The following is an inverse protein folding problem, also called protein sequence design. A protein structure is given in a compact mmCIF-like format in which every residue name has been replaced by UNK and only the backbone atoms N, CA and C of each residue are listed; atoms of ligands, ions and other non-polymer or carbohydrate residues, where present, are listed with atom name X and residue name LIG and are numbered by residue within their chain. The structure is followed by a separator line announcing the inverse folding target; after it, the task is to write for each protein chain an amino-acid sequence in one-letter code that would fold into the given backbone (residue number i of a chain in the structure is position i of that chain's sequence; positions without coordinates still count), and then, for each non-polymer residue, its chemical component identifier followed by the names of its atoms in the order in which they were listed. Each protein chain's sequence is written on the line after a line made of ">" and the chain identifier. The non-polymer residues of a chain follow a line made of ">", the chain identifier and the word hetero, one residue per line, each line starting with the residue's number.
data_IF_936766861163
#
_entry.id   IF_936766861163
#
_cell.length_a   1.000
_cell.length_b   1.000
_cell.length_c   1.000
_cell.angle_alpha   90.00
_cell.angle_beta   90.00
_cell.angle_gamma   90.00
#
_symmetry.space_group_name_H-M   'P 1'
#
loop_
_entity.id
_entity.type
_entity.pdbx_description
1 polymer ?
#
# COMPACT_ATOMS: atom_id res chain seq x y z
N UNK A 1 -10.45 11.29 -15.04
CA UNK A 1 -9.13 10.16 -14.66
C UNK A 1 -10.06 8.63 -15.60
N UNK A 2 -9.90 8.26 -16.72
CA UNK A 2 -10.11 7.69 -17.77
C UNK A 2 -10.33 6.23 -17.52
N UNK A 3 -10.98 6.07 -16.70
CA UNK A 3 -11.34 4.38 -16.70
C UNK A 3 -9.87 3.28 -16.30
N UNK A 4 -8.83 3.61 -15.84
CA UNK A 4 -7.72 3.04 -15.42
C UNK A 4 -8.62 1.26 -14.80
N UNK A 5 -8.46 0.16 -15.58
CA UNK A 5 -9.30 -0.60 -15.64
C UNK A 5 -8.76 -1.61 -14.39
N UNK A 6 -9.52 -2.80 -13.65
CA UNK A 6 -8.77 -3.54 -12.62
C UNK A 6 -7.77 -4.05 -13.31
N UNK A 7 -6.61 -3.84 -13.35
CA UNK A 7 -5.44 -4.83 -13.66
C UNK A 7 -5.29 -6.22 -13.41
N UNK A 8 -4.16 -6.85 -14.09
CA UNK A 8 -3.87 -8.79 -13.58
C UNK A 8 -3.83 -8.95 -11.72
N UNK A 9 -3.59 -8.16 -11.11
CA UNK A 9 -2.68 -7.61 -9.80
C UNK A 9 -3.66 -6.60 -9.54
N UNK A 10 -4.53 -6.08 -8.64
CA UNK A 10 -4.69 -5.34 -7.96
C UNK A 10 -3.89 -5.23 -6.44
N UNK A 11 -2.89 -4.49 -6.17
CA UNK A 11 -2.40 -3.93 -4.72
C UNK A 11 -3.21 -3.02 -4.29
N UNK A 12 -3.00 -3.46 -2.70
CA UNK A 12 -3.69 -3.36 -1.61
C UNK A 12 -3.02 -1.42 -1.42
N UNK A 13 -3.68 -0.23 -0.98
CA UNK A 13 -2.86 0.86 -0.90
C UNK A 13 -2.15 0.86 0.37
N UNK A 14 -0.37 1.11 -0.13
CA UNK A 14 -0.07 0.81 2.07
C UNK A 14 -0.26 2.13 2.39
N UNK A 15 -0.24 2.82 2.09
CA UNK A 15 -0.75 4.42 3.25
C UNK A 15 -2.05 3.83 3.61
N UNK A 16 -3.51 3.69 2.96
CA UNK A 16 -4.78 3.33 3.60
C UNK A 16 -4.13 1.47 4.30
N UNK A 17 -3.60 1.25 4.14
CA UNK A 17 -3.63 -0.07 5.17
C UNK A 17 -2.57 0.20 6.26
N UNK A 18 -1.94 1.19 6.32
CA UNK A 18 -1.52 1.73 7.31
C UNK A 18 -2.63 2.41 8.46
N UNK A 19 -3.82 2.70 7.99
CA UNK A 19 -4.62 3.31 8.52
C UNK A 19 -6.18 2.25 8.46
N UNK A 20 -5.49 0.88 8.83
CA UNK A 20 -6.56 -0.13 8.54
C UNK A 20 -7.82 0.10 7.56
N UNK A 21 -7.53 0.87 6.47
CA UNK A 21 -8.59 0.85 5.03
C UNK A 21 -7.66 0.02 4.27
N UNK A 22 -8.46 -1.31 3.80
CA UNK A 22 -8.76 -2.21 2.81
C UNK A 22 -8.90 -1.53 1.49
N UNK A 23 -8.29 -0.91 0.64
CA UNK A 23 -8.69 -0.21 -0.51
C UNK A 23 -7.52 -0.87 -1.76
N UNK A 24 -8.20 -1.04 -2.83
CA UNK A 24 -7.63 -1.23 -3.78
C UNK A 24 -6.89 -0.34 -4.69
N UNK A 25 -5.74 -0.57 -5.13
CA UNK A 25 -5.29 0.46 -6.01
C UNK A 25 -5.07 0.70 -7.38
N UNK A 26 -5.35 1.05 -8.27
CA UNK A 26 -5.68 1.07 -9.78
C UNK A 26 -4.32 1.67 -10.54
N UNK A 27 -4.08 0.95 -11.33
CA UNK A 27 -3.08 0.63 -12.21
C UNK A 27 -3.08 1.32 -13.70
N UNK A 28 -2.12 2.48 -13.74
CA UNK A 28 -2.17 3.31 -15.38
C UNK A 28 -1.25 2.63 -16.14
N UNK A 29 -1.32 1.51 -16.96
CA UNK A 29 -0.36 0.93 -17.97
C UNK A 29 0.31 1.96 -18.68
N UNK A 30 0.15 3.27 -19.14
CA UNK A 30 0.94 4.29 -19.63
C UNK A 30 2.04 4.58 -18.92
N UNK A 31 1.83 5.32 -17.83
CA UNK A 31 2.97 5.54 -16.58
C UNK A 31 3.62 4.58 -15.87
N UNK A 32 3.21 3.31 -15.87
CA UNK A 32 3.63 2.04 -14.96
C UNK A 32 3.17 2.41 -13.63
N UNK A 33 2.35 3.20 -12.90
CA UNK A 33 2.32 3.48 -12.12
C UNK A 33 0.69 2.86 -11.07
N UNK A 34 0.90 2.87 -9.53
CA UNK A 34 -0.24 2.70 -8.92
C UNK A 34 -0.91 4.16 -8.30
N UNK A 35 -2.03 3.82 -8.61
CA UNK A 35 -2.63 4.94 -7.93
C UNK A 35 -3.78 4.68 -6.65
N UNK A 36 -3.88 5.52 -5.61
CA UNK A 36 -4.90 5.16 -4.41
C UNK A 36 -6.23 6.04 -5.18
N UNK A 37 -7.24 6.29 -5.54
CA UNK A 37 -8.42 7.18 -5.20
C UNK A 37 -8.71 7.66 -3.50
N UNK A 38 -8.67 6.65 -2.55
CA UNK A 38 -8.57 7.56 -1.15
C UNK A 38 -7.83 8.66 -0.55
N UNK A 39 -6.43 8.52 -0.46
CA UNK A 39 -5.59 9.00 -0.23
C UNK A 39 -4.14 9.79 -1.04
N UNK A 40 -4.46 9.69 -2.57
CA UNK A 40 -3.98 10.12 -3.92
C UNK A 40 -2.17 10.14 -3.38
N UNK A 41 -2.28 8.27 -3.09
CA UNK A 41 -0.91 7.93 -3.14
C UNK A 41 -0.79 7.50 -4.69
N UNK A 42 0.38 7.81 -5.24
CA UNK A 42 0.85 7.44 -6.83
C UNK A 42 2.36 7.21 -6.34
N UNK A 43 2.22 5.75 -6.89
CA UNK A 43 4.41 5.24 -7.03
C UNK A 43 4.20 4.06 -8.18
N UNK A 44 5.32 3.71 -8.27
CA UNK A 44 5.71 2.83 -9.02
C UNK A 44 5.27 1.36 -8.08
N UNK A 45 5.24 0.10 -8.59
CA UNK A 45 5.36 -1.35 -8.20
C UNK A 45 6.24 -1.34 -7.05
N UNK A 46 7.36 -0.84 -7.28
CA UNK A 46 8.43 -1.12 -6.32
C UNK A 46 8.24 -0.64 -4.92
N UNK A 47 7.77 0.57 -5.17
CA UNK A 47 7.67 1.51 -3.90
C UNK A 47 6.54 0.93 -3.61
N UNK A 48 5.36 0.69 -4.00
CA UNK A 48 4.27 -0.37 -3.30
C UNK A 48 4.80 -1.55 -2.30
N UNK A 49 5.60 -2.37 -3.31
CA UNK A 49 5.92 -4.02 -2.50
C UNK A 49 6.64 -3.32 -1.19
N UNK A 50 8.00 -2.50 -1.10
CA UNK A 50 8.71 -2.35 -0.36
C UNK A 50 7.97 -1.58 0.98
N UNK A 51 6.71 -0.59 0.81
CA UNK A 51 6.00 -0.03 1.59
C UNK A 51 5.15 -1.74 2.32
N UNK A 52 4.36 -1.84 1.64
CA UNK A 52 3.83 -3.26 2.12
C UNK A 52 4.19 -4.14 2.86
N UNK A 53 6.03 -4.65 2.70
CA UNK A 53 6.67 -5.12 3.46
C UNK A 53 6.77 -4.63 4.82
N UNK A 54 7.50 -2.91 4.65
CA UNK A 54 7.47 -2.35 5.94
C UNK A 54 6.00 -2.40 7.16
N UNK A 55 4.90 -2.66 6.24
CA UNK A 55 3.59 -2.94 7.32
C UNK A 55 2.76 -4.17 7.33
N UNK A 56 3.69 -5.35 7.09
CA UNK A 56 3.41 -6.75 7.65
C UNK A 56 4.56 -6.75 8.85
N UNK A 57 5.76 -5.61 8.58
CA UNK A 57 6.87 -5.88 10.67
C UNK A 57 5.66 -5.36 10.57
N UNK A 58 5.46 -4.48 10.79
CA UNK A 58 4.66 -3.16 11.70
C UNK A 58 3.41 -3.51 12.22
N UNK A 59 2.37 -4.26 11.77
CA UNK A 59 1.43 -5.57 11.98
C UNK A 59 2.17 -6.65 12.68
N UNK A 60 3.02 -7.60 12.28
CA UNK A 60 3.81 -8.42 13.36
C UNK A 60 3.90 -8.56 14.63
N UNK A 61 4.59 -7.08 14.88
CA UNK A 61 4.27 -7.15 16.35
C UNK A 61 3.38 -6.24 17.26
N UNK A 62 2.57 -6.17 16.26
CA UNK A 62 1.21 -4.83 16.70
C UNK A 62 0.46 -5.31 17.92
N UNK A 63 0.59 -6.56 18.75
CA UNK A 63 0.31 -6.86 19.81
C UNK A 63 1.71 -7.08 21.11
N UNK A 64 2.69 -6.43 20.36
CA UNK A 64 4.09 -7.02 21.20
C UNK A 64 4.08 -5.71 21.81
N UNK A 65 4.61 -5.58 22.85
CA UNK A 65 4.89 -3.78 23.64
C UNK A 65 6.35 -4.35 23.80
N UNK A 66 7.32 -3.65 23.31
CA UNK A 66 8.68 -3.65 23.16
C UNK A 66 9.07 -2.63 24.19
N UNK A 67 9.79 -3.25 25.61
CA UNK A 67 10.12 -2.31 26.34
C UNK A 67 11.68 -2.57 26.32
N UNK A 68 12.57 -1.51 26.69
CA UNK A 68 14.00 -1.74 26.88
C UNK A 68 14.35 -1.35 28.29
N UNK A 69 14.64 -2.32 29.10
CA UNK A 69 15.00 -1.96 30.39
C UNK A 69 16.31 -0.94 29.88
N UNK A 70 16.62 -0.44 31.15
CA UNK A 70 17.84 0.59 31.31
C UNK A 70 19.21 -0.03 31.39
#
# INVERSE_FOLDING_TARGET
>A
MAQSGKGKLNYRCPMCFMRDLDIDMFYDKDKKEYYCIRCQYVGPEEDVLAKNELIRIKYGRMYDRITFDD
#
